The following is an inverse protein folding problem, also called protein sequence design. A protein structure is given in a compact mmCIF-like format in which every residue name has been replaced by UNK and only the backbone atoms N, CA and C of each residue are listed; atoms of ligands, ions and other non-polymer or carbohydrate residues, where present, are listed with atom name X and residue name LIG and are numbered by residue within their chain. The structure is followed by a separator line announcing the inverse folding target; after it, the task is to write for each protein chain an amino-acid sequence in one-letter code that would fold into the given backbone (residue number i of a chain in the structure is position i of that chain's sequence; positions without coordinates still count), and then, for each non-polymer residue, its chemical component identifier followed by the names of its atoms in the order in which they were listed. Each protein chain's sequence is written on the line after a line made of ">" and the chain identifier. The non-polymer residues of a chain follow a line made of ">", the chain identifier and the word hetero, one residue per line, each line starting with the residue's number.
data_IF_959339533292
#
_entry.id   IF_959339533292
#
_cell.length_a   1.000
_cell.length_b   1.000
_cell.length_c   1.000
_cell.angle_alpha   90.00
_cell.angle_beta   90.00
_cell.angle_gamma   90.00
#
_symmetry.space_group_name_H-M   'P 1'
#
loop_
_entity.id
_entity.type
_entity.pdbx_description
1 polymer ?
#
# COMPACT_ATOMS: atom_id res chain seq x y z
N UNK A 1 15.27 -9.82 15.32
CA UNK A 1 14.45 -8.57 15.83
C UNK A 1 12.82 -8.64 14.96
N UNK A 2 11.65 -8.82 16.14
CA UNK A 2 10.16 -8.82 16.01
C UNK A 2 9.71 -7.38 15.60
N UNK A 3 9.12 -6.80 14.35
CA UNK A 3 8.40 -6.03 14.01
C UNK A 3 7.05 -6.69 13.63
N UNK A 4 6.32 -6.35 14.27
CA UNK A 4 4.30 -6.53 13.87
C UNK A 4 4.07 -6.10 13.08
N UNK A 5 4.04 -6.63 11.45
CA UNK A 5 3.34 -6.00 10.33
C UNK A 5 2.17 -6.89 9.97
N UNK A 6 1.24 -5.15 9.60
CA UNK A 6 -0.16 -5.81 8.82
C UNK A 6 0.18 -6.21 7.52
N UNK A 7 -0.25 -7.11 7.25
CA UNK A 7 -0.28 -7.71 5.62
C UNK A 7 -1.45 -8.00 5.42
N UNK A 8 -2.28 -6.87 4.35
CA UNK A 8 -3.38 -7.26 3.32
C UNK A 8 -2.79 -7.13 2.25
N UNK A 9 -3.29 -8.50 1.40
CA UNK A 9 -2.91 -8.89 0.35
C UNK A 9 -4.38 -9.53 -0.56
N UNK A 10 -5.35 -8.52 -1.32
CA UNK A 10 -5.97 -9.21 -2.34
C UNK A 10 -5.30 -9.31 -3.88
N UNK A 11 -5.75 -10.53 -4.19
CA UNK A 11 -4.94 -10.84 -5.91
C UNK A 11 -6.33 -10.89 -6.49
N UNK A 12 -6.17 -10.45 -8.11
CA UNK A 12 -7.04 -10.32 -8.86
C UNK A 12 -6.55 -10.84 -10.14
N UNK A 13 -7.62 -11.95 -10.89
CA UNK A 13 -7.39 -12.08 -12.33
C UNK A 13 -8.54 -11.21 -12.72
N UNK A 14 -7.90 -11.17 -14.32
CA UNK A 14 -8.77 -10.69 -15.47
C UNK A 14 -8.33 -11.69 -16.68
N UNK A 15 -9.50 -12.43 -17.27
CA UNK A 15 -9.52 -13.56 -18.36
C UNK A 15 -10.74 -12.97 -19.07
N UNK A 16 -10.70 -12.99 -20.75
CA UNK A 16 -11.77 -12.43 -21.72
C UNK A 16 -12.03 -13.53 -22.51
N UNK A 17 -11.76 -14.66 -21.93
CA UNK A 17 -11.52 -16.43 -22.69
C UNK A 17 -10.56 -16.25 -24.30
N UNK A 18 -10.56 -15.33 -24.63
CA UNK A 18 -9.82 -15.18 -26.11
C UNK A 18 -8.20 -15.04 -26.07
N UNK A 19 -8.00 -13.68 -25.55
CA UNK A 19 -6.29 -13.20 -25.63
C UNK A 19 -5.60 -11.87 -24.59
N UNK A 20 -6.51 -11.82 -23.65
CA UNK A 20 -6.17 -10.73 -22.60
C UNK A 20 -6.67 -11.49 -21.00
N UNK A 21 -5.30 -12.38 -20.46
CA UNK A 21 -5.06 -12.95 -19.74
C UNK A 21 -4.47 -11.78 -18.92
N UNK A 22 -4.82 -11.18 -17.54
CA UNK A 22 -4.27 -10.52 -17.14
C UNK A 22 -3.96 -10.42 -15.06
N UNK A 23 -2.96 -10.59 -14.64
CA UNK A 23 -3.18 -9.95 -12.67
C UNK A 23 -3.25 -8.75 -12.31
N UNK A 24 -3.69 -8.30 -11.65
CA UNK A 24 -3.36 -7.67 -10.46
C UNK A 24 -3.58 -7.60 -9.38
N UNK A 25 -2.57 -7.63 -8.44
CA UNK A 25 -1.98 -7.47 -7.50
C UNK A 25 -2.21 -6.35 -6.27
N UNK A 26 -2.99 -6.53 -5.64
CA UNK A 26 -2.86 -5.06 -4.15
C UNK A 26 -2.26 -5.98 -2.94
N UNK A 27 -1.06 -5.26 -2.65
CA UNK A 27 -0.71 -5.48 -1.19
C UNK A 27 -0.65 -4.27 -0.25
N UNK A 28 -0.96 -4.44 0.54
CA UNK A 28 -0.73 -3.25 1.89
C UNK A 28 -0.06 -3.75 2.97
N UNK A 29 0.60 -2.95 3.47
CA UNK A 29 1.44 -3.12 4.71
C UNK A 29 1.30 -1.97 5.67
N UNK A 30 1.16 -1.98 6.94
CA UNK A 30 0.90 -1.34 7.88
C UNK A 30 1.78 -1.66 8.88
N UNK A 31 2.71 -1.35 9.41
CA UNK A 31 3.80 -1.08 10.50
C UNK A 31 2.59 -0.38 11.90
N UNK A 32 3.10 -0.73 13.11
CA UNK A 32 2.78 -0.47 14.41
C UNK A 32 2.65 1.31 14.64
N UNK A 33 3.22 2.24 14.28
CA UNK A 33 3.72 3.45 13.94
C UNK A 33 2.68 3.80 12.83
N UNK A 34 1.50 3.06 12.50
CA UNK A 34 0.93 4.04 11.54
C UNK A 34 1.75 4.06 9.77
N UNK A 35 2.04 4.18 9.61
CA UNK A 35 3.34 4.11 8.71
C UNK A 35 2.71 2.90 7.49
N UNK A 36 2.22 3.32 6.07
CA UNK A 36 1.86 2.38 5.44
C UNK A 36 2.43 2.64 3.89
N UNK A 37 2.76 1.10 2.76
CA UNK A 37 2.77 1.12 1.64
C UNK A 37 1.73 0.21 0.89
N UNK A 38 1.60 1.04 -0.15
CA UNK A 38 0.67 0.22 -0.67
C UNK A 38 1.46 -0.53 -2.15
N UNK A 39 2.25 -1.50 -2.60
CA UNK A 39 2.26 -2.24 -3.58
C UNK A 39 1.39 -2.66 -4.50
N UNK A 40 1.41 -2.51 -5.35
CA UNK A 40 0.70 -2.89 -6.75
C UNK A 40 1.14 -3.33 -7.49
N UNK A 41 0.44 -4.66 -7.69
CA UNK A 41 1.62 -5.45 -9.40
C UNK A 41 0.72 -5.84 -10.16
N UNK A 42 0.91 -5.37 -11.47
CA UNK A 42 0.10 -6.38 -12.46
C UNK A 42 0.65 -6.43 -13.96
N UNK A 43 0.02 -7.34 -14.49
CA UNK A 43 0.74 -8.12 -15.65
C UNK A 43 0.12 -8.39 -16.66
N UNK A 44 0.84 -9.30 -17.53
CA UNK A 44 0.10 -10.28 -18.08
C UNK A 44 0.32 -12.02 -17.28
N UNK A 45 -0.38 -12.81 -17.19
CA UNK A 45 -0.52 -13.90 -16.50
C UNK A 45 0.64 -14.66 -17.29
N UNK A 46 1.89 -15.18 -16.63
CA UNK A 46 3.19 -15.43 -16.72
C UNK A 46 4.30 -14.96 -17.32
N UNK A 47 4.28 -13.50 -16.76
CA UNK A 47 5.37 -12.77 -17.34
C UNK A 47 5.40 -11.87 -15.92
N UNK A 48 6.66 -11.27 -15.23
CA UNK A 48 6.85 -11.22 -14.27
C UNK A 48 6.33 -9.43 -13.64
N UNK A 49 5.34 -8.84 -14.61
CA UNK A 49 4.30 -7.65 -14.57
C UNK A 49 5.26 -6.26 -14.17
N UNK A 50 4.26 -5.31 -13.86
CA UNK A 50 4.86 -3.95 -13.93
C UNK A 50 4.45 -3.84 -12.61
N UNK A 51 5.07 -3.22 -11.47
CA UNK A 51 5.13 -2.73 -9.96
C UNK A 51 4.60 -1.10 -9.67
N UNK A 52 4.22 -0.78 -8.80
CA UNK A 52 4.18 0.49 -8.59
C UNK A 52 3.95 0.90 -6.86
N UNK A 53 4.69 1.61 -6.18
CA UNK A 53 4.42 1.31 -4.91
C UNK A 53 4.38 2.98 -4.43
N UNK A 54 3.46 2.95 -3.61
CA UNK A 54 3.09 4.62 -2.41
C UNK A 54 2.76 3.86 -1.30
N UNK A 55 3.79 5.12 -0.90
CA UNK A 55 3.68 5.31 0.57
C UNK A 55 2.69 6.24 1.43
N UNK A 56 2.48 5.86 2.59
CA UNK A 56 1.72 6.64 3.03
C UNK A 56 2.11 7.18 4.58
N UNK A 57 1.62 7.89 5.41
CA UNK A 57 1.94 8.55 6.56
C UNK A 57 0.98 7.98 7.50
N UNK A 58 -0.37 8.12 6.90
CA UNK A 58 -1.58 7.54 7.93
C UNK A 58 -1.93 6.50 7.37
N UNK A 59 -2.08 5.28 8.49
CA UNK A 59 -2.84 3.81 8.08
C UNK A 59 -4.37 4.24 7.33
N UNK A 60 -5.10 4.69 8.15
CA UNK A 60 -6.68 5.05 7.55
C UNK A 60 -6.86 5.43 6.21
N UNK A 61 -5.90 6.49 5.59
CA UNK A 61 -5.63 6.79 4.14
C UNK A 61 -5.37 5.65 3.49
N UNK A 62 -4.09 4.87 3.87
CA UNK A 62 -3.57 3.73 3.00
C UNK A 62 -4.54 2.87 3.31
N UNK A 63 -5.69 2.26 4.22
CA UNK A 63 -6.75 1.64 4.22
C UNK A 63 -7.62 1.49 3.28
N UNK A 64 -8.07 3.40 2.92
CA UNK A 64 -9.19 4.11 2.24
C UNK A 64 -8.61 3.46 0.63
N UNK A 65 -7.43 3.43 0.38
CA UNK A 65 -6.70 3.94 -1.11
C UNK A 65 -6.77 2.42 -1.28
N UNK A 66 -6.52 1.72 -0.72
CA UNK A 66 -6.49 -0.06 -0.49
C UNK A 66 -7.88 -0.01 -1.08
N UNK A 67 -8.81 -0.44 -0.28
CA UNK A 67 -10.41 -0.75 -0.63
C UNK A 67 -10.71 0.36 -1.93
N UNK A 68 -10.60 1.63 -2.35
CA UNK A 68 -10.81 2.03 -3.67
C UNK A 68 -10.43 1.37 -4.53
N UNK A 69 -9.43 0.97 -4.69
CA UNK A 69 -8.18 0.13 -5.78
C UNK A 69 -8.58 -0.74 -5.87
N UNK A 70 -8.81 -1.81 -5.08
CA UNK A 70 -10.08 -3.26 -5.20
C UNK A 70 -10.98 -3.09 -5.25
N UNK A 71 -11.87 -2.00 -5.22
CA UNK A 71 -13.50 -2.18 -5.52
C UNK A 71 -13.34 -0.96 -7.26
N UNK A 72 -12.21 -0.73 -7.17
CA UNK A 72 -12.07 -0.21 -9.12
C UNK A 72 -11.89 -1.43 -9.82
N UNK A 73 -11.77 -2.55 -9.09
CA UNK A 73 -10.79 -3.44 -9.99
C UNK A 73 -12.20 -4.49 -10.10
N UNK A 74 -13.02 -4.73 -9.14
CA UNK A 74 -14.15 -5.54 -9.18
C UNK A 74 -15.20 -4.87 -9.83
N UNK A 75 -15.26 -3.12 -10.09
CA UNK A 75 -16.23 -3.09 -10.87
C UNK A 75 -15.92 -3.09 -12.75
N UNK A 76 -14.24 -3.27 -13.09
CA UNK A 76 -13.70 -3.75 -13.92
C UNK A 76 -13.52 -5.25 -14.73
N UNK A 77 -14.80 -5.85 -14.05
CA UNK A 77 -14.64 -7.44 -14.30
C UNK A 77 -13.59 -8.13 -13.68
N UNK A 78 -12.57 -7.86 -12.88
CA UNK A 78 -11.69 -8.42 -12.85
C UNK A 78 -12.29 -9.30 -11.32
N UNK A 79 -11.64 -10.59 -11.34
CA UNK A 79 -11.82 -11.34 -10.24
C UNK A 79 -11.41 -11.60 -9.32
N UNK A 80 -11.78 -11.21 -7.91
CA UNK A 80 -11.05 -11.95 -7.00
C UNK A 80 -10.41 -13.35 -7.12
N UNK A 81 -9.01 -13.57 -6.80
CA UNK A 81 -8.88 -14.72 -6.48
C UNK A 81 -8.37 -15.03 -5.19
N UNK A 82 -7.71 -14.35 -4.74
CA UNK A 82 -7.64 -14.91 -3.07
C UNK A 82 -7.45 -13.70 -1.94
N UNK A 83 -7.83 -13.69 -1.17
CA UNK A 83 -7.75 -12.48 0.10
C UNK A 83 -7.15 -13.32 0.80
N UNK A 84 -5.79 -12.44 1.61
CA UNK A 84 -5.49 -12.75 2.64
C UNK A 84 -4.49 -11.78 3.85
N UNK A 85 -5.09 -11.91 5.05
CA UNK A 85 -4.74 -10.80 6.02
C UNK A 85 -4.06 -11.49 6.95
N UNK A 86 -2.42 -11.36 7.17
CA UNK A 86 -1.47 -11.08 8.24
C UNK A 86 -1.18 -10.82 8.68
N UNK A 87 -0.45 -10.70 9.93
CA UNK A 87 0.14 -10.50 10.66
C UNK A 87 1.45 -11.28 10.48
N UNK A 88 2.86 -10.22 10.21
CA UNK A 88 4.42 -10.92 10.00
C UNK A 88 4.87 -10.06 11.22
N UNK A 89 6.04 -10.90 12.19
CA UNK A 89 6.99 -10.73 13.05
C UNK A 89 8.06 -10.85 12.57
N UNK A 90 8.44 -11.33 11.52
CA UNK A 90 9.78 -11.38 11.03
C UNK A 90 9.97 -11.01 9.72
N UNK A 91 11.21 -10.54 8.92
CA UNK A 91 11.58 -10.64 7.76
C UNK A 91 11.26 -11.73 6.87
N UNK A 92 11.37 -13.01 7.25
CA UNK A 92 11.41 -13.90 6.08
C UNK A 92 9.82 -14.18 6.25
N UNK A 93 8.99 -13.72 7.39
CA UNK A 93 7.52 -14.03 6.67
C UNK A 93 6.75 -13.46 6.01
N UNK A 94 7.75 -11.93 6.35
CA UNK A 94 7.31 -10.27 5.15
C UNK A 94 7.75 -11.17 3.89
N UNK A 95 8.74 -11.82 3.70
CA UNK A 95 9.18 -11.89 2.22
C UNK A 95 8.28 -12.90 1.57
N UNK A 96 7.82 -13.94 2.18
CA UNK A 96 6.71 -15.15 2.49
C UNK A 96 4.80 -14.33 2.13
N UNK A 97 4.73 -13.68 2.56
CA UNK A 97 3.46 -13.35 2.24
C UNK A 97 3.36 -12.26 0.92
N UNK A 98 4.52 -11.11 0.51
CA UNK A 98 4.50 -10.72 -0.33
C UNK A 98 4.92 -11.42 -1.69
N UNK A 99 5.88 -12.50 -1.38
CA UNK A 99 6.19 -13.50 -2.29
C UNK A 99 7.32 -13.12 -2.96
N UNK A 100 8.31 -14.33 -2.73
CA UNK A 100 9.49 -14.32 -2.82
C UNK A 100 10.25 -13.44 -4.60
N UNK A 101 9.36 -13.72 -5.35
CA UNK A 101 10.06 -13.18 -6.81
C UNK A 101 9.33 -11.29 -7.19
N UNK A 102 8.10 -10.82 -6.03
CA UNK A 102 7.94 -9.91 -5.61
C UNK A 102 9.10 -8.75 -4.91
N UNK A 103 9.03 -9.36 -3.65
CA UNK A 103 9.51 -8.67 -2.50
C UNK A 103 11.84 -8.28 -2.74
N UNK A 104 12.25 -8.68 -3.97
CA UNK A 104 13.21 -8.36 -4.07
C UNK A 104 13.10 -6.28 -5.07
N UNK A 105 11.92 -6.79 -5.63
CA UNK A 105 11.72 -5.74 -6.71
C UNK A 105 11.27 -4.40 -6.10
N UNK A 106 10.44 -4.41 -4.51
CA UNK A 106 10.28 -3.62 -4.32
C UNK A 106 11.23 -2.46 -3.54
N UNK A 107 11.54 -1.41 -3.87
CA UNK A 107 12.33 -0.04 -3.49
C UNK A 107 12.71 -0.54 -2.13
N UNK A 108 14.01 -0.21 -2.10
CA UNK A 108 14.75 -0.18 -0.34
C UNK A 108 14.08 1.47 0.37
N UNK A 109 13.97 2.51 -0.33
CA UNK A 109 13.53 3.54 0.27
C UNK A 109 11.91 3.49 1.02
N UNK A 110 11.10 2.48 0.16
CA UNK A 110 9.35 2.47 0.13
C UNK A 110 9.54 1.27 1.38
N UNK A 111 10.64 0.55 1.34
CA UNK A 111 10.03 -0.50 2.41
C UNK A 111 10.92 -0.01 3.67
N UNK A 112 11.43 0.84 3.65
CA UNK A 112 12.30 1.58 4.83
C UNK A 112 11.79 2.57 5.49
N UNK A 113 10.53 2.87 4.57
CA UNK A 113 9.03 3.71 5.54
C UNK A 113 8.21 3.34 5.99
N UNK A 114 8.26 1.37 6.08
CA UNK A 114 7.53 0.68 7.18
C UNK A 114 8.46 -0.26 8.10
N UNK A 115 9.67 -0.50 7.81
CA UNK A 115 10.66 -1.33 8.13
C UNK A 115 11.85 -0.54 7.65
N UNK A 116 11.84 0.64 9.06
CA UNK A 116 13.53 0.95 8.88
C UNK A 116 14.59 0.32 9.22
N UNK A 117 14.62 -0.42 9.93
CA UNK A 117 15.72 -1.62 10.35
C UNK A 117 16.20 -2.50 9.21
N UNK A 118 15.22 -2.72 7.99
CA UNK A 118 15.42 -3.67 7.33
C UNK A 118 16.68 -3.43 6.48
N UNK A 119 18.18 -4.31 6.48
CA UNK A 119 18.85 -4.00 5.32
C UNK A 119 18.22 -3.57 3.53
N UNK A 120 18.40 -2.92 2.96
CA UNK A 120 18.20 -2.90 2.24
C UNK A 120 19.22 -2.44 0.58
N UNK A 121 20.39 -2.85 1.25
CA UNK A 121 21.55 -3.18 0.26
C UNK A 121 21.05 -4.04 -0.42
N UNK A 122 21.78 -3.84 -2.01
CA UNK A 122 21.10 -4.15 -3.03
C UNK A 122 20.09 -4.43 -3.51
N UNK A 123 19.07 -3.62 -3.32
CA UNK A 123 17.94 -3.39 -3.98
C UNK A 123 17.26 -1.98 -4.76
N UNK A 124 16.43 -2.10 -5.83
CA UNK A 124 16.39 -0.77 -6.16
C UNK A 124 16.23 0.30 -5.85
N UNK A 125 16.60 1.46 -5.86
CA UNK A 125 16.03 2.64 -5.17
C UNK A 125 14.79 3.53 -5.79
N UNK A 126 14.56 2.80 -6.85
CA UNK A 126 13.14 3.45 -7.40
C UNK A 126 12.42 2.62 -8.10
N UNK A 127 11.39 2.18 -8.06
CA UNK A 127 10.66 1.48 -8.74
C UNK A 127 10.80 1.12 -10.27
N UNK A 128 10.60 2.43 -11.07
CA UNK A 128 10.94 2.66 -12.67
C UNK A 128 11.88 3.46 -12.53
N UNK A 129 13.51 3.18 -12.78
CA UNK A 129 14.62 4.12 -12.72
C UNK A 129 13.96 4.95 -14.16
N UNK A 130 14.32 6.15 -13.79
CA UNK A 130 14.11 7.28 -15.17
C UNK A 130 15.08 6.77 -16.78
N UNK A 131 14.31 6.44 -17.31
CA UNK A 131 14.67 6.02 -18.84
C UNK A 131 14.47 7.21 -19.26
N UNK A 132 15.91 7.69 -20.26
CA UNK A 132 16.34 8.53 -21.10
C UNK A 132 16.31 8.06 -22.23
N UNK A 133 15.80 8.43 -23.23
CA UNK A 133 15.87 8.13 -25.04
C UNK A 133 17.16 8.74 -25.12
N UNK A 134 17.91 7.92 -26.67
CA UNK A 134 19.14 8.46 -26.92
C UNK A 134 19.41 9.75 -27.08
N UNK A 135 18.06 11.18 -27.48
CA UNK A 135 18.29 12.16 -27.20
C UNK A 135 18.20 12.78 -25.95
N UNK A 136 18.28 12.35 -24.68
CA UNK A 136 18.54 12.66 -23.62
C UNK A 136 16.84 12.79 -22.92
N UNK A 137 15.86 13.22 -23.78
CA UNK A 137 14.55 13.30 -23.50
C UNK A 137 13.64 12.03 -22.63
N UNK A 138 13.35 12.60 -21.40
CA UNK A 138 12.68 11.79 -20.12
C UNK A 138 11.20 10.83 -20.79
N UNK A 139 11.35 9.56 -20.13
CA UNK A 139 10.08 8.43 -21.38
C UNK A 139 9.66 8.14 -19.50
N UNK A 140 9.89 8.36 -18.69
CA UNK A 140 9.22 7.67 -17.43
C UNK A 140 7.88 7.94 -17.09
N UNK A 141 7.58 7.47 -16.31
CA UNK A 141 5.81 7.78 -15.53
C UNK A 141 6.62 8.92 -14.81
N UNK A 142 5.43 9.87 -14.45
CA UNK A 142 5.33 11.20 -13.66
C UNK A 142 5.91 10.31 -11.91
N UNK A 143 6.88 11.49 -11.19
CA UNK A 143 7.16 10.72 -9.97
C UNK A 143 6.13 10.84 -9.14
N UNK A 144 5.59 9.79 -8.33
CA UNK A 144 4.57 9.67 -7.06
C UNK A 144 4.75 11.64 -6.75
N UNK A 145 3.50 11.95 -6.18
CA UNK A 145 3.01 13.08 -5.84
C UNK A 145 3.59 12.51 -3.97
N UNK A 146 4.57 12.81 -3.72
CA UNK A 146 5.15 13.39 -2.49
C UNK A 146 4.38 14.25 -1.69
N UNK A 147 3.53 14.24 -0.98
CA UNK A 147 2.58 15.20 -0.04
C UNK A 147 3.64 15.70 0.89
N UNK A 148 4.21 17.03 1.09
CA UNK A 148 4.57 18.05 1.58
C UNK A 148 4.44 17.86 3.19
N UNK A 149 5.56 18.26 3.90
CA UNK A 149 5.81 17.97 5.44
C UNK A 149 3.94 18.87 6.49
N UNK A 150 4.05 20.16 5.52
CA UNK A 150 2.52 20.66 6.41
C UNK A 150 1.29 19.93 5.85
N UNK A 151 1.10 19.49 4.30
CA UNK A 151 -0.21 18.85 4.08
C UNK A 151 0.15 17.34 4.92
N UNK A 152 0.83 16.96 5.39
CA UNK A 152 1.03 15.53 6.06
C UNK A 152 0.13 16.60 7.94
N UNK A 153 0.87 17.44 7.95
CA UNK A 153 0.89 17.65 9.28
C UNK A 153 -0.82 18.35 9.44
N UNK A 154 -1.46 18.79 8.68
CA UNK A 154 -3.01 19.30 8.41
C UNK A 154 -3.55 18.40 8.16
N UNK A 155 -3.22 17.03 7.84
CA UNK A 155 -4.08 15.50 7.22
C UNK A 155 -3.78 14.94 9.23
N UNK A 156 -3.01 15.28 9.61
CA UNK A 156 -3.03 14.58 11.24
C UNK A 156 -3.98 15.48 12.03
N UNK A 157 -4.00 16.57 11.83
CA UNK A 157 -4.59 17.61 12.59
C UNK A 157 -6.54 17.34 12.32
N UNK A 158 -6.71 17.61 11.16
CA UNK A 158 -7.85 16.82 10.67
C UNK A 158 -8.47 15.45 11.11
N UNK A 159 -7.70 14.80 11.20
CA UNK A 159 -8.30 13.22 11.86
C UNK A 159 -8.36 13.14 13.29
N UNK A 160 -7.31 14.56 14.32
CA UNK A 160 -7.73 14.79 15.71
C UNK A 160 -8.92 15.28 15.83
N UNK A 161 -9.42 16.57 14.73
CA UNK A 161 -10.70 16.90 15.05
C UNK A 161 -11.73 16.35 14.93
N UNK A 162 -11.73 15.34 13.53
CA UNK A 162 -12.65 14.26 13.49
C UNK A 162 -13.30 13.34 14.46
N UNK A 163 -12.01 12.96 15.53
CA UNK A 163 -11.99 12.27 16.04
C UNK A 163 -12.92 12.70 17.49
N UNK A 164 -12.12 14.17 17.67
CA UNK A 164 -12.82 14.81 18.68
C UNK A 164 -14.41 14.92 18.85
N UNK A 165 -14.47 15.27 17.63
CA UNK A 165 -16.14 15.94 17.09
C UNK A 165 -16.99 14.48 17.49
N UNK A 166 -16.67 12.97 16.46
CA UNK A 166 -17.00 12.02 16.76
C UNK A 166 -16.78 11.68 18.69
N UNK A 167 -15.98 11.51 18.82
CA UNK A 167 -16.58 11.49 20.65
C UNK A 167 -17.29 12.13 21.31
N UNK A 168 -16.97 13.66 20.91
CA UNK A 168 -18.47 14.47 21.68
C UNK A 168 -19.65 14.66 21.28
N UNK A 169 -20.14 13.83 19.74
CA UNK A 169 -21.13 12.77 19.44
C UNK A 169 -21.77 12.12 20.10
N UNK A 170 -20.43 10.56 20.18
CA UNK A 170 -20.38 9.42 21.43
C UNK A 170 -20.90 9.73 22.77
N UNK A 171 -20.29 11.16 23.24
CA UNK A 171 -20.71 11.69 24.58
C UNK A 171 -21.97 11.98 24.83
N UNK A 172 -22.59 12.89 23.55
CA UNK A 172 -23.45 13.46 23.50
C UNK A 172 -24.64 12.34 23.85
N UNK A 173 -24.64 11.21 22.43
CA UNK A 173 -25.66 10.26 22.51
C UNK A 173 -26.08 9.01 23.86
N UNK A 174 -24.87 9.40 24.75
CA UNK A 174 -24.71 8.35 26.19
C UNK A 174 -25.49 8.33 27.32
N UNK A 175 -26.77 8.45 27.31
CA UNK A 175 -27.28 9.44 28.50
C UNK A 175 -27.05 8.72 30.27
N UNK A 176 -26.29 8.40 30.30
CA UNK A 176 -25.22 7.76 31.61
C UNK A 176 -24.43 8.00 32.24
N UNK A 177 -23.83 9.65 31.24
CA UNK A 177 -22.35 10.02 32.00
C UNK A 177 -22.81 11.63 32.07
N UNK A 178 -23.13 11.34 33.34
CA UNK A 178 -23.53 12.51 34.27
C UNK A 178 -23.92 12.68 35.42
N UNK A 179 -24.60 11.22 35.73
CA UNK A 179 -25.23 10.71 36.93
C UNK A 179 -24.35 10.74 37.90
N UNK A 180 -23.63 11.21 38.53
CA UNK A 180 -23.07 11.30 40.22
C UNK A 180 -22.82 12.49 41.00
#
# INVERSE_FOLDING_TARGET
>A
MSYPLDIAVQKFAFSDGNRSNKFYDVYLMVNTHGMAIIVRHWGKKGTSGDLKVEQFAIQKKAESEFEKLCDSRRRKAYELISSNIKQANTDAEVRMAVGPALWPRIPGPDIKHVLPHLDTTGRPQETNPARYNENGKWIGEAPARVYSKTEIAKARQAEREAEQVEAVKTYAANPRFGLF
#
